data_IF_072618831474
#
_entry.id   IF_072618831474
#
_cell.length_a   1.000
_cell.length_b   1.000
_cell.length_c   1.000
_cell.angle_alpha   90.00
_cell.angle_beta   90.00
_cell.angle_gamma   90.00
#
_symmetry.space_group_name_H-M   'P 1'
#
loop_
_entity.id
_entity.type
_entity.pdbx_description
1 polymer ?
#
# COMPACT_ATOMS: atom_id res chain seq x y z
N UNK A 1 9.94 2.09 6.44
CA UNK A 1 10.22 1.41 4.93
C UNK A 1 10.04 -0.02 4.95
N UNK A 2 8.78 -0.20 4.13
CA UNK A 2 7.94 -1.54 3.95
C UNK A 2 8.21 -2.02 2.33
N UNK A 3 8.03 -3.57 2.39
CA UNK A 3 8.20 -4.05 1.08
C UNK A 3 9.54 -3.70 0.00
N UNK A 4 9.71 -3.51 -1.15
CA UNK A 4 10.57 -2.64 -2.06
C UNK A 4 10.95 -3.95 -2.68
N UNK A 5 11.98 -3.81 -4.13
CA UNK A 5 12.78 -4.91 -4.51
C UNK A 5 13.82 -5.01 -4.10
N UNK A 6 14.26 -6.41 -3.66
CA UNK A 6 15.73 -6.27 -2.48
C UNK A 6 16.84 -6.67 -3.52
N UNK A 7 16.89 -6.90 -5.13
CA UNK A 7 17.55 -7.30 -5.89
C UNK A 7 17.40 -7.10 -7.34
N UNK A 8 18.23 -7.33 -8.25
CA UNK A 8 18.08 -7.45 -9.98
C UNK A 8 17.19 -8.24 -10.21
N UNK A 9 17.15 -9.67 -9.30
CA UNK A 9 16.30 -10.82 -10.04
C UNK A 9 15.39 -10.11 -10.07
N UNK A 10 14.47 -9.76 -9.36
CA UNK A 10 13.20 -9.36 -9.22
C UNK A 10 12.27 -9.52 -7.67
N UNK A 11 13.39 -9.49 -6.80
CA UNK A 11 12.91 -10.39 -5.55
C UNK A 11 12.49 -9.44 -4.59
N UNK A 12 11.18 -9.51 -4.28
CA UNK A 12 10.49 -8.44 -3.96
C UNK A 12 10.16 -8.88 -2.16
N UNK A 13 10.68 -8.21 -1.53
CA UNK A 13 10.28 -8.09 0.19
C UNK A 13 8.85 -7.99 0.72
N UNK A 14 8.27 -9.15 2.42
CA UNK A 14 8.02 -8.22 2.94
C UNK A 14 8.26 -7.57 3.82
N UNK A 15 9.44 -7.37 4.15
CA UNK A 15 10.01 -6.88 5.54
C UNK A 15 9.72 -5.14 5.74
N UNK A 16 9.50 -5.16 7.01
CA UNK A 16 9.04 -3.96 7.32
C UNK A 16 10.23 -3.53 8.56
N UNK A 17 10.91 -2.40 8.37
CA UNK A 17 11.92 -1.89 8.93
C UNK A 17 11.81 -0.11 8.85
N UNK A 18 11.81 -0.01 10.11
CA UNK A 18 12.18 1.63 10.85
C UNK A 18 13.41 2.15 10.94
N UNK A 19 13.40 2.99 11.24
CA UNK A 19 14.61 3.43 10.93
C UNK A 19 15.15 4.34 12.36
N UNK A 20 15.76 4.46 13.35
CA UNK A 20 15.89 5.12 14.62
C UNK A 20 16.25 6.39 14.48
N UNK A 21 15.99 7.52 14.35
CA UNK A 21 16.90 8.71 13.99
C UNK A 21 17.71 9.07 15.16
N UNK A 22 17.66 8.98 16.25
CA UNK A 22 18.40 8.94 17.61
C UNK A 22 19.61 8.66 17.72
N UNK A 23 19.77 7.31 17.11
CA UNK A 23 20.99 6.42 17.18
C UNK A 23 21.64 5.83 15.66
N UNK A 24 21.05 6.37 14.38
CA UNK A 24 21.00 6.13 12.95
C UNK A 24 20.36 4.83 12.88
N UNK A 25 20.12 3.87 13.46
CA UNK A 25 19.98 2.61 13.35
C UNK A 25 18.81 2.15 12.58
N UNK A 26 18.64 0.65 12.22
CA UNK A 26 17.54 0.13 11.35
C UNK A 26 17.34 -1.07 12.43
N UNK A 27 15.56 -1.15 12.92
CA UNK A 27 15.36 -2.39 13.60
C UNK A 27 14.14 -2.89 12.44
N UNK A 28 14.46 -4.05 12.43
CA UNK A 28 13.23 -5.13 11.93
C UNK A 28 12.45 -5.23 12.73
N UNK A 29 11.03 -4.84 12.10
CA UNK A 29 9.66 -5.49 12.48
C UNK A 29 8.75 -6.61 12.05
N UNK A 30 8.04 -7.26 12.75
CA UNK A 30 7.03 -8.27 12.67
C UNK A 30 6.03 -7.48 12.40
N UNK A 31 5.11 -7.34 11.52
CA UNK A 31 3.64 -6.83 11.20
C UNK A 31 3.05 -7.78 11.76
N UNK A 32 1.60 -7.46 12.82
CA UNK A 32 0.67 -8.27 13.04
C UNK A 32 -0.43 -8.17 12.13
N UNK A 33 -0.17 -8.10 11.09
CA UNK A 33 -1.40 -8.19 9.78
C UNK A 33 -1.79 -9.63 9.26
N UNK A 34 -2.64 -9.85 9.81
CA UNK A 34 -3.14 -11.54 9.30
C UNK A 34 -2.48 -12.10 8.04
N UNK A 35 -2.35 -10.95 7.11
CA UNK A 35 -1.65 -11.32 5.42
C UNK A 35 -0.97 -10.00 4.96
N UNK A 36 0.63 -10.19 5.24
CA UNK A 36 1.74 -9.74 4.36
C UNK A 36 1.80 -9.58 3.31
N UNK A 37 2.34 -8.91 2.36
CA UNK A 37 2.41 -8.77 1.09
C UNK A 37 3.74 -8.43 0.35
N UNK A 38 4.57 -9.06 -0.09
CA UNK A 38 5.44 -8.31 -1.12
C UNK A 38 4.81 -7.48 -1.73
N UNK A 39 5.40 -6.53 -2.07
CA UNK A 39 5.08 -5.18 -2.84
C UNK A 39 6.19 -4.24 -3.52
N UNK A 40 5.82 -3.88 -4.84
CA UNK A 40 6.51 -2.36 -5.38
C UNK A 40 5.60 -1.25 -5.65
N UNK A 41 6.53 -0.47 -6.18
CA UNK A 41 5.62 0.64 -6.65
C UNK A 41 4.02 0.91 -6.01
N UNK A 42 4.48 0.93 -4.82
CA UNK A 42 3.13 0.76 -3.74
C UNK A 42 2.87 2.22 -3.30
N UNK A 43 2.27 2.89 -2.44
CA UNK A 43 2.20 3.95 -1.74
C UNK A 43 2.30 3.40 -0.27
N UNK A 44 2.55 3.95 1.05
CA UNK A 44 1.93 4.01 2.21
C UNK A 44 1.92 4.80 2.69
N UNK A 45 0.86 5.06 4.18
CA UNK A 45 0.62 6.21 5.20
C UNK A 45 0.29 6.26 6.35
N UNK A 46 1.10 6.26 6.93
CA UNK A 46 0.84 6.26 8.61
C UNK A 46 -0.96 6.96 9.01
N UNK A 47 -1.60 6.71 9.54
CA UNK A 47 -2.81 7.35 9.86
C UNK A 47 -3.38 6.50 11.46
N UNK A 48 -3.93 7.91 12.04
CA UNK A 48 -4.09 7.15 13.47
C UNK A 48 -5.97 7.35 13.35
N UNK A 49 -6.17 5.96 14.03
CA UNK A 49 -7.58 5.65 14.08
C UNK A 49 -8.26 6.67 15.35
N UNK A 50 -9.12 6.52 15.55
CA UNK A 50 -10.39 6.92 16.36
C UNK A 50 -9.91 6.34 17.67
N UNK A 51 -9.66 5.79 18.22
CA UNK A 51 -9.08 4.95 19.33
C UNK A 51 -7.47 5.73 19.43
N UNK A 52 -6.50 5.90 19.12
CA UNK A 52 -5.30 6.40 19.11
C UNK A 52 -4.62 5.29 18.38
N UNK A 53 -5.16 4.39 18.10
CA UNK A 53 -4.21 3.61 17.14
C UNK A 53 -3.57 3.93 16.14
N UNK A 54 -2.18 3.86 15.87
CA UNK A 54 -1.47 4.31 14.36
C UNK A 54 -1.37 2.97 14.01
N UNK A 55 -2.01 3.20 12.73
CA UNK A 55 -1.52 2.09 11.47
C UNK A 55 -0.76 2.60 10.19
N UNK A 56 -0.14 1.98 9.83
CA UNK A 56 0.65 1.86 8.55
C UNK A 56 -0.50 1.33 7.18
N UNK A 57 -1.69 2.37 6.86
CA UNK A 57 -1.96 1.29 5.28
C UNK A 57 -1.21 1.49 3.81
N UNK A 58 -1.32 0.59 3.47
CA UNK A 58 -0.08 0.27 1.91
C UNK A 58 -1.43 0.06 1.02
N UNK A 59 -1.12 0.87 0.14
CA UNK A 59 -2.28 1.19 -0.73
C UNK A 59 -1.64 0.22 -2.17
N UNK A 60 -2.20 -0.44 -3.36
CA UNK A 60 -2.16 -1.06 -4.45
C UNK A 60 -0.13 -1.20 -4.51
N UNK A 61 0.14 -1.10 -5.33
CA UNK A 61 1.39 -1.70 -5.55
C UNK A 61 1.44 -2.67 -6.76
N UNK A 62 2.74 -3.58 -7.38
CA UNK A 62 3.31 -4.68 -7.77
C UNK A 62 3.33 -5.92 -7.02
N UNK A 63 2.95 -7.05 -6.94
CA UNK A 63 3.18 -8.56 -6.31
C UNK A 63 3.30 -9.38 -7.13
N UNK A 64 4.44 -9.72 -6.45
CA UNK A 64 5.15 -10.56 -7.62
C UNK A 64 4.69 -12.16 -7.63
N UNK A 65 3.86 -12.62 -6.55
CA UNK A 65 3.30 -13.65 -6.46
C UNK A 65 1.82 -13.60 -7.10
N UNK A 66 1.70 -14.45 -8.22
CA UNK A 66 0.70 -15.17 -8.84
C UNK A 66 -0.18 -14.95 -8.25
N UNK A 67 -1.35 -13.60 -8.03
CA UNK A 67 -2.35 -13.69 -7.25
C UNK A 67 -3.86 -14.56 -8.07
N UNK A 68 -3.74 -15.60 -8.18
CA UNK A 68 -5.10 -16.34 -8.23
C UNK A 68 -5.93 -15.65 -6.98
N UNK A 69 -6.60 -15.11 -7.72
CA UNK A 69 -7.84 -14.41 -6.77
C UNK A 69 -8.31 -14.42 -5.26
N UNK A 70 -7.64 -14.48 -4.17
CA UNK A 70 -7.37 -14.53 -2.77
C UNK A 70 -7.16 -13.38 -2.12
N UNK A 71 -7.22 -12.09 -2.44
CA UNK A 71 -6.62 -11.59 -1.40
C UNK A 71 -7.39 -10.93 -0.38
N UNK A 72 -6.80 -11.34 1.06
CA UNK A 72 -7.79 -10.33 1.73
C UNK A 72 -6.85 -8.71 1.84
N UNK A 73 -7.84 -7.72 0.85
CA UNK A 73 -7.97 -6.99 1.01
C UNK A 73 -8.75 -6.62 2.24
N UNK A 74 -8.56 -5.20 3.03
CA UNK A 74 -9.54 -4.79 3.82
C UNK A 74 -11.02 -4.52 2.93
N UNK A 75 -12.11 -4.80 3.23
CA UNK A 75 -13.22 -4.77 2.78
C UNK A 75 -13.52 -3.27 2.54
N UNK A 76 -13.11 -2.76 1.41
CA UNK A 76 -13.59 -1.38 0.76
C UNK A 76 -14.94 -1.07 0.51
N UNK A 77 -16.04 0.00 1.07
CA UNK A 77 -17.29 0.03 0.33
C UNK A 77 -16.35 0.66 -0.62
N UNK A 78 -17.76 0.87 -1.59
CA UNK A 78 -17.49 2.14 -3.07
C UNK A 78 -17.13 1.09 -4.43
N UNK A 79 -16.25 2.26 -5.10
CA UNK A 79 -15.99 1.93 -6.45
C UNK A 79 -15.30 1.01 -6.44
N UNK A 80 -15.26 -0.21 -7.26
CA UNK A 80 -14.67 -0.97 -7.64
C UNK A 80 -13.09 -0.49 -8.70
N UNK A 81 -12.00 -0.66 -7.50
CA UNK A 81 -10.88 0.04 -7.84
C UNK A 81 -10.13 -0.87 -8.32
N UNK A 82 -9.78 -0.53 -9.75
CA UNK A 82 -8.30 -1.28 -9.92
C UNK A 82 -6.92 -0.80 -9.54
N UNK A 83 -6.43 -1.77 -8.63
CA UNK A 83 -4.96 -1.37 -8.47
C UNK A 83 -4.14 -1.30 -9.21
N UNK A 84 -3.07 -0.01 -9.08
CA UNK A 84 -2.55 0.31 -10.13
C UNK A 84 -1.11 0.72 -9.16
N UNK A 85 0.21 0.79 -10.00
CA UNK A 85 1.48 0.30 -9.99
C UNK A 85 2.37 1.95 -10.37
N UNK A 86 2.79 2.23 -9.52
CA UNK A 86 3.58 3.52 -9.39
C UNK A 86 3.01 4.54 -9.79
N UNK A 87 1.70 4.83 -8.63
CA UNK A 87 1.14 5.92 -8.70
C UNK A 87 1.75 6.80 -7.77
N UNK A 88 0.89 7.81 -7.34
CA UNK A 88 1.01 8.94 -6.22
C UNK A 88 -0.18 8.91 -4.78
N UNK A 89 -0.01 9.53 -3.82
CA UNK A 89 -0.94 9.71 -2.74
C UNK A 89 -0.35 10.47 -1.86
N UNK A 90 -1.24 10.92 -0.76
CA UNK A 90 -1.46 12.09 -0.16
C UNK A 90 -2.78 11.41 0.83
N UNK A 91 -2.14 11.82 1.98
CA UNK A 91 -3.34 11.48 3.37
C UNK A 91 -3.65 12.65 3.62
N UNK A 92 -4.94 13.58 3.74
CA UNK A 92 -5.60 14.48 4.21
C UNK A 92 -5.98 14.66 5.75
N UNK A 93 -5.38 14.85 6.75
CA UNK A 93 -6.09 14.65 8.18
C UNK A 93 -7.57 15.62 8.21
N UNK A 94 -7.57 16.22 7.52
CA UNK A 94 -8.68 17.39 7.69
C UNK A 94 -10.32 16.47 7.09
N UNK A 95 -9.83 15.79 5.76
CA UNK A 95 -11.08 14.78 5.29
C UNK A 95 -11.14 13.63 5.85
N UNK A 96 -9.99 13.07 6.64
CA UNK A 96 -9.27 12.16 6.56
C UNK A 96 -10.03 10.89 6.31
N UNK A 97 -8.89 11.20 4.85
CA UNK A 97 -8.72 10.17 3.17
C UNK A 97 -7.25 10.57 2.71
N UNK A 98 -7.29 9.40 2.65
CA UNK A 98 -5.87 9.00 1.15
C UNK A 98 -6.52 9.38 -0.37
N UNK A 99 -5.89 10.03 -0.79
CA UNK A 99 -6.07 10.87 -1.89
C UNK A 99 -5.05 10.06 -3.14
N UNK A 100 -5.17 8.87 -4.08
CA UNK A 100 -4.52 8.44 -5.12
C UNK A 100 -4.63 8.73 -6.32
N UNK A 101 -3.61 9.43 -7.14
CA UNK A 101 -3.43 9.26 -8.69
C UNK A 101 -2.83 8.96 -9.23
N UNK A 102 -3.33 8.45 -10.45
CA UNK A 102 -2.09 8.54 -11.29
C UNK A 102 -1.46 7.12 -11.33
N UNK A 103 -0.42 6.67 -12.39
CA UNK A 103 0.03 5.40 -12.29
C UNK A 103 0.12 4.32 -12.91
N UNK A 104 -0.17 3.21 -13.68
CA UNK A 104 -0.04 2.13 -14.29
C UNK A 104 -1.29 1.37 -14.03
N UNK A 105 -1.92 1.25 -14.69
CA UNK A 105 -3.56 0.07 -14.53
C UNK A 105 -3.10 -0.94 -15.72
N UNK A 106 -2.74 -2.30 -15.02
CA UNK A 106 -2.70 -3.54 -15.50
C UNK A 106 -3.99 -4.26 -15.98
N UNK A 107 -4.35 -4.04 -17.17
CA UNK A 107 -5.89 -5.40 -18.09
C UNK A 107 -5.54 -6.62 -17.49
N UNK A 108 -4.43 -6.82 -17.96
CA UNK A 108 -3.47 -8.29 -18.25
C UNK A 108 -2.15 -8.48 -18.21
N UNK A 109 -1.85 -9.33 -18.27
CA UNK A 109 0.00 -9.51 -17.78
C UNK A 109 0.98 -8.87 -18.53
N UNK A 110 0.44 -8.68 -19.95
CA UNK A 110 1.21 -8.05 -20.94
C UNK A 110 0.21 -6.39 -21.32
N UNK A 111 -0.85 -5.91 -20.94
CA UNK A 111 -1.77 -5.03 -21.06
C UNK A 111 -1.53 -3.93 -20.27
N UNK A 112 -0.95 -2.92 -20.27
CA UNK A 112 -1.43 -2.14 -19.55
C UNK A 112 -1.69 -0.51 -19.58
N UNK A 113 -2.07 0.46 -18.94
CA UNK A 113 -2.06 2.18 -19.33
C UNK A 113 -2.09 2.98 -18.26
N UNK A 114 -1.37 3.90 -18.65
CA UNK A 114 -1.75 5.07 -18.01
C UNK A 114 -2.64 5.68 -17.48
N UNK A 115 -2.77 6.18 -15.79
CA UNK A 115 -4.32 6.36 -16.23
C UNK A 115 -4.33 7.55 -15.29
N UNK A 116 -5.27 8.64 -15.46
CA UNK A 116 -5.25 10.30 -14.76
C UNK A 116 -6.45 10.11 -13.99
N UNK A 117 -6.92 8.89 -13.47
CA UNK A 117 -8.33 8.59 -12.23
C UNK A 117 -7.43 9.08 -11.15
N UNK A 118 -8.43 9.80 -10.42
CA UNK A 118 -8.12 9.68 -8.50
C UNK A 118 -9.17 9.18 -7.97
N UNK A 119 -8.49 8.52 -6.92
CA UNK A 119 -9.48 7.48 -6.03
C UNK A 119 -9.17 8.91 -4.76
N UNK A 120 -10.53 8.35 -3.93
CA UNK A 120 -10.35 8.33 -2.62
C UNK A 120 -10.75 7.67 -1.59
N UNK A 121 -9.86 6.94 -0.28
CA UNK A 121 -9.78 6.26 0.63
C UNK A 121 -10.61 7.23 1.92
N UNK A 122 -11.71 6.82 2.55
CA UNK A 122 -12.21 7.45 3.54
C UNK A 122 -11.48 6.41 4.34
N UNK A 123 -10.60 7.14 5.31
CA UNK A 123 -9.96 6.52 6.73
C UNK A 123 -11.07 5.93 7.80
N UNK A 124 -11.98 5.95 7.69
CA UNK A 124 -13.50 5.96 8.84
C UNK A 124 -14.02 4.68 9.12
N UNK A 125 -13.96 4.26 10.71
CA UNK A 125 -14.61 3.24 10.93
C UNK A 125 -14.66 1.83 10.52
N UNK A 126 -14.51 1.06 11.41
CA UNK A 126 -15.14 -0.16 11.80
C UNK A 126 -15.57 0.43 12.91
N UNK A 127 -16.92 -0.01 12.33
CA UNK A 127 -17.92 -0.59 13.46
C UNK A 127 -17.93 -2.17 13.82
#
# INVERSE_FOLDING_TARGET
>A
MYGGKIDETGNVTTELWVFHISNHSWVPLVPKAKEQYAVVGHSAHMVTLQDGTAVMLVLFGHCPLYATNTWSILQTRGALVQGGYGHSSVYDENSNSIYTHGGYKAFSANKYRLTDDLYKYEVRKYK
#
